data_IF_785083793499
#
_entry.id   IF_785083793499
#
_cell.length_a   1.000
_cell.length_b   1.000
_cell.length_c   1.000
_cell.angle_alpha   90.00
_cell.angle_beta   90.00
_cell.angle_gamma   90.00
#
_symmetry.space_group_name_H-M   'P 1'
#
loop_
_entity.id
_entity.type
_entity.pdbx_description
1 polymer ?
#
# COMPACT_ATOMS: atom_id res chain seq x y z
N UNK A 1 31.61 33.95 29.80
CA UNK A 1 31.63 32.45 29.35
C UNK A 1 29.89 32.63 29.12
N UNK A 2 30.18 31.87 27.72
CA UNK A 2 29.21 32.65 26.89
C UNK A 2 28.18 31.17 27.64
N UNK A 3 26.79 31.25 27.72
CA UNK A 3 25.61 30.46 28.18
C UNK A 3 25.01 30.54 26.33
N UNK A 4 25.60 31.36 25.05
CA UNK A 4 24.95 31.12 24.17
C UNK A 4 25.64 30.19 22.70
N UNK A 5 26.22 29.36 23.35
CA UNK A 5 27.03 28.29 22.48
C UNK A 5 25.67 26.44 22.59
N UNK A 6 24.87 26.58 23.30
CA UNK A 6 24.70 25.38 23.73
C UNK A 6 23.30 25.24 22.75
N UNK A 7 22.76 26.12 21.89
CA UNK A 7 21.51 26.11 21.27
C UNK A 7 21.51 26.12 19.82
N UNK A 8 22.50 25.77 19.31
CA UNK A 8 23.16 25.56 17.62
C UNK A 8 23.13 24.25 17.31
N UNK A 9 22.83 23.42 18.51
CA UNK A 9 23.33 21.71 17.55
C UNK A 9 22.17 21.22 17.51
N UNK A 10 20.74 20.98 17.55
CA UNK A 10 19.48 20.76 17.91
C UNK A 10 18.55 20.42 16.84
N UNK A 11 18.92 21.05 15.52
CA UNK A 11 18.28 21.38 14.65
C UNK A 11 18.55 20.62 13.07
N UNK A 12 19.55 19.15 13.35
CA UNK A 12 19.65 18.80 12.31
C UNK A 12 19.60 17.12 11.82
N UNK A 13 18.68 16.64 12.86
CA UNK A 13 18.01 15.30 12.83
C UNK A 13 16.40 15.39 12.52
N UNK A 14 16.42 16.60 11.67
CA UNK A 14 14.48 16.24 11.53
C UNK A 14 14.75 16.04 9.69
N UNK A 15 15.54 16.10 9.05
CA UNK A 15 15.64 16.43 7.35
C UNK A 15 15.29 14.86 6.74
N UNK A 16 16.23 13.97 6.92
CA UNK A 16 16.40 12.91 6.38
C UNK A 16 15.22 12.03 6.45
N UNK A 17 14.15 12.10 7.50
CA UNK A 17 13.32 10.97 7.62
C UNK A 17 11.93 11.60 6.81
N UNK A 18 11.94 13.02 6.27
CA UNK A 18 10.63 13.50 5.57
C UNK A 18 11.21 13.52 4.19
N UNK A 19 12.28 13.22 3.63
CA UNK A 19 12.68 13.42 2.16
C UNK A 19 13.10 11.90 1.51
N UNK A 20 13.23 10.79 2.65
CA UNK A 20 12.88 9.36 1.93
C UNK A 20 11.09 9.00 2.04
N UNK A 21 10.62 9.58 2.85
CA UNK A 21 9.35 9.42 2.82
C UNK A 21 8.37 10.13 1.36
N UNK A 22 8.77 11.45 0.95
CA UNK A 22 8.32 12.25 0.28
C UNK A 22 8.85 11.07 -0.94
N UNK A 23 9.87 10.71 -1.08
CA UNK A 23 10.88 9.71 -2.41
C UNK A 23 10.46 8.58 -2.62
N UNK A 24 9.54 8.41 -1.60
CA UNK A 24 9.17 6.53 -1.77
C UNK A 24 7.81 7.08 -2.52
N UNK A 25 6.62 8.32 -1.94
CA UNK A 25 5.54 8.86 -2.92
C UNK A 25 5.84 9.18 -3.92
N UNK A 26 6.73 9.79 -4.54
CA UNK A 26 7.09 10.43 -5.86
C UNK A 26 7.19 8.91 -6.24
N UNK A 27 7.67 8.00 -6.17
CA UNK A 27 8.75 6.66 -7.32
C UNK A 27 7.41 6.11 -7.24
N UNK A 28 6.03 5.97 -5.85
CA UNK A 28 4.91 5.17 -5.96
C UNK A 28 4.14 5.45 -7.33
N UNK A 29 3.88 7.47 -7.36
CA UNK A 29 3.22 7.84 -7.80
C UNK A 29 3.67 7.80 -9.29
N UNK A 30 4.80 7.74 -10.11
CA UNK A 30 5.29 7.31 -11.15
C UNK A 30 5.35 6.07 -11.00
N UNK A 31 5.70 5.00 -10.81
CA UNK A 31 5.66 3.90 -11.11
C UNK A 31 4.56 2.77 -10.84
N UNK A 32 3.52 3.39 -10.86
CA UNK A 32 2.92 2.84 -10.05
C UNK A 32 1.40 3.37 -9.80
N UNK A 33 0.08 2.26 -10.28
CA UNK A 33 -1.05 2.54 -10.16
C UNK A 33 -2.07 1.85 -9.93
N UNK A 34 -3.18 1.93 -8.78
CA UNK A 34 -4.08 0.95 -8.18
C UNK A 34 -5.76 1.92 -9.20
N UNK A 35 -6.41 0.82 -9.69
CA UNK A 35 -7.73 1.21 -9.74
C UNK A 35 -9.05 -0.07 -9.32
N UNK A 36 -10.07 -0.05 -9.29
CA UNK A 36 -11.10 -0.28 -9.29
C UNK A 36 -11.48 -1.07 -10.77
N UNK A 37 -11.25 -2.62 -11.22
CA UNK A 37 -11.93 -2.83 -12.12
C UNK A 37 -13.18 -2.46 -12.61
N UNK A 38 -12.90 -2.51 -13.92
CA UNK A 38 -14.28 -1.67 -14.61
C UNK A 38 -15.11 -2.50 -14.72
N UNK A 39 -15.16 -4.28 -15.02
CA UNK A 39 -15.71 -5.28 -15.07
C UNK A 39 -16.55 -5.84 -13.36
N UNK A 40 -16.11 -6.04 -13.41
CA UNK A 40 -16.23 -6.30 -11.30
C UNK A 40 -15.52 -5.25 -10.21
N UNK A 41 -16.50 -4.70 -9.43
CA UNK A 41 -15.88 -4.02 -8.60
C UNK A 41 -15.26 -4.36 -6.99
N UNK A 42 -15.18 -5.27 -7.35
CA UNK A 42 -15.05 -6.47 -6.06
C UNK A 42 -13.05 -6.98 -6.39
N UNK A 43 -12.98 -6.57 -7.74
CA UNK A 43 -11.70 -6.64 -8.27
C UNK A 43 -10.51 -5.48 -8.36
N UNK A 44 -9.81 -5.65 -7.68
CA UNK A 44 -8.67 -4.23 -7.92
C UNK A 44 -7.74 -4.77 -8.71
N UNK A 45 -7.00 -3.52 -9.33
CA UNK A 45 -6.11 -3.98 -10.61
C UNK A 45 -4.87 -2.54 -9.98
N UNK A 46 -4.09 -3.58 -9.85
CA UNK A 46 -2.27 -2.57 -9.76
C UNK A 46 -1.70 -2.86 -10.85
N UNK A 47 -1.38 -1.76 -11.18
CA UNK A 47 -0.09 -1.79 -12.17
C UNK A 47 0.84 -1.03 -12.16
N UNK A 48 2.13 -1.94 -12.20
CA UNK A 48 3.35 -1.30 -12.09
C UNK A 48 4.71 -1.31 -13.08
N UNK A 49 5.34 -0.42 -13.09
CA UNK A 49 6.60 -0.26 -14.13
C UNK A 49 8.13 -1.04 -13.40
N UNK A 50 8.70 -1.07 -14.45
CA UNK A 50 9.63 -2.22 -14.56
C UNK A 50 11.11 -1.63 -14.87
N UNK A 51 12.16 -1.05 -14.28
CA UNK A 51 13.23 -0.56 -14.89
C UNK A 51 14.69 -1.01 -14.38
N UNK A 52 15.65 -0.58 -14.68
CA UNK A 52 17.10 -1.39 -14.27
C UNK A 52 17.01 -1.03 -12.37
N UNK A 53 16.22 -0.30 -11.47
CA UNK A 53 16.70 -0.17 -10.50
C UNK A 53 15.37 -1.31 -9.85
N UNK A 54 14.47 -1.15 -10.35
CA UNK A 54 13.03 -1.78 -10.16
C UNK A 54 13.07 -3.10 -11.06
N UNK A 55 13.74 -4.28 -11.63
CA UNK A 55 13.72 -5.23 -12.31
C UNK A 55 12.84 -6.41 -12.35
N UNK A 56 11.99 -6.48 -13.36
CA UNK A 56 10.83 -7.46 -13.03
C UNK A 56 10.81 -9.09 -12.07
N UNK A 57 12.22 -9.34 -12.25
CA UNK A 57 12.54 -10.72 -11.67
C UNK A 57 13.57 -10.67 -10.50
N UNK A 58 13.75 -9.72 -9.60
CA UNK A 58 14.37 -9.14 -8.46
C UNK A 58 13.33 -9.10 -7.27
N UNK A 59 13.46 -10.15 -6.26
CA UNK A 59 13.35 -10.29 -5.21
C UNK A 59 12.88 -8.85 -4.00
N UNK A 60 13.64 -8.47 -4.30
CA UNK A 60 14.13 -7.12 -3.77
C UNK A 60 13.13 -5.67 -4.21
N UNK A 61 12.70 -6.11 -5.60
CA UNK A 61 12.07 -4.90 -6.60
C UNK A 61 10.89 -5.04 -6.29
N UNK A 62 10.20 -6.76 -6.10
CA UNK A 62 8.65 -6.93 -6.25
C UNK A 62 8.80 -6.54 -4.56
N UNK A 63 9.69 -6.74 -3.09
CA UNK A 63 9.05 -6.13 -2.14
C UNK A 63 8.41 -4.75 -2.07
N UNK A 64 8.99 -4.18 -2.85
CA UNK A 64 8.98 -2.74 -3.35
C UNK A 64 7.80 -2.38 -3.75
N UNK A 65 7.50 -3.04 -4.54
CA UNK A 65 6.24 -2.89 -5.42
C UNK A 65 4.82 -3.36 -4.75
N UNK A 66 4.70 -4.46 -3.93
CA UNK A 66 4.61 -4.49 -2.98
C UNK A 66 4.19 -3.56 -2.07
N UNK A 67 5.22 -3.22 -1.30
CA UNK A 67 5.19 -1.48 -0.61
C UNK A 67 4.25 -1.15 -1.20
N UNK A 68 4.46 -0.80 -2.40
CA UNK A 68 3.77 0.52 -3.26
C UNK A 68 1.88 0.46 -2.94
N UNK A 69 1.69 -1.12 -3.16
CA UNK A 69 0.39 -1.79 -3.59
C UNK A 69 -0.50 -1.22 -1.99
N UNK A 70 0.28 -1.71 -0.81
CA UNK A 70 -0.65 -1.35 0.54
C UNK A 70 -0.19 0.11 0.76
N UNK A 71 0.41 0.96 0.44
CA UNK A 71 0.82 2.28 0.18
C UNK A 71 -0.72 2.76 -0.38
N UNK A 72 -0.84 2.24 -1.27
CA UNK A 72 -2.19 2.70 -2.20
C UNK A 72 -3.57 2.00 -1.64
N UNK A 73 -3.37 0.92 -1.01
CA UNK A 73 -4.65 0.24 -0.82
C UNK A 73 -4.91 1.25 0.97
N UNK A 74 -4.03 1.41 1.61
CA UNK A 74 -4.11 2.13 2.54
C UNK A 74 -4.81 3.88 2.18
N UNK A 75 -4.26 4.21 1.21
CA UNK A 75 -4.45 5.82 0.96
C UNK A 75 -6.05 5.56 0.90
N UNK A 76 -5.96 4.52 -0.54
CA UNK A 76 -7.43 5.01 -0.95
C UNK A 76 -8.61 4.45 0.03
N UNK A 77 -8.34 3.66 1.30
CA UNK A 77 -9.20 2.99 2.08
C UNK A 77 -9.81 1.58 1.62
N UNK A 78 -8.94 0.78 0.89
CA UNK A 78 -9.44 -0.67 0.06
C UNK A 78 -8.87 -1.39 1.10
N UNK A 79 -9.44 -2.74 0.79
CA UNK A 79 -8.59 -4.27 1.31
C UNK A 79 -8.26 -3.56 3.09
N UNK A 80 -9.56 -3.53 4.22
CA UNK A 80 -9.06 -3.09 5.61
C UNK A 80 -8.38 -4.78 6.20
N UNK A 81 -9.16 -5.90 5.51
CA UNK A 81 -8.71 -6.99 6.27
C UNK A 81 -7.70 -7.62 5.59
N UNK A 82 -7.09 -6.92 4.65
CA UNK A 82 -6.04 -7.74 3.48
C UNK A 82 -6.65 -8.16 2.22
N UNK A 83 -5.79 -8.80 1.37
CA UNK A 83 -5.99 -9.47 -0.07
C UNK A 83 -5.13 -10.36 -0.37
N UNK A 84 -5.94 -11.36 -1.52
CA UNK A 84 -5.55 -12.33 -2.16
C UNK A 84 -5.00 -11.50 -3.57
N UNK A 85 -3.84 -11.97 -4.19
CA UNK A 85 -3.56 -11.54 -5.63
C UNK A 85 -3.82 -12.71 -6.35
N UNK A 86 -4.24 -12.40 -7.61
CA UNK A 86 -5.26 -13.36 -8.20
C UNK A 86 -4.14 -13.47 -9.38
N UNK A 87 -3.92 -12.62 -9.69
CA UNK A 87 -3.00 -12.88 -10.54
C UNK A 87 -1.23 -11.88 -11.10
N UNK A 88 -0.73 -12.02 -11.60
CA UNK A 88 0.21 -11.35 -12.02
C UNK A 88 1.18 -11.48 -13.10
N UNK A 89 0.66 -10.57 -13.89
CA UNK A 89 1.10 -10.65 -15.07
C UNK A 89 2.11 -9.85 -16.20
N UNK A 90 2.75 -10.08 -16.84
CA UNK A 90 3.70 -9.48 -17.98
C UNK A 90 2.68 -8.79 -18.72
N UNK A 91 2.70 -7.27 -19.29
CA UNK A 91 2.52 -6.64 -20.34
C UNK A 91 2.41 -6.52 -21.02
N UNK A 92 2.27 -7.46 -22.16
CA UNK A 92 2.62 -7.00 -23.64
C UNK A 92 2.12 -6.49 -24.48
N UNK A 93 2.45 -6.94 -26.13
CA UNK A 93 2.07 -6.02 -27.21
C UNK A 93 0.48 -5.62 -27.80
N UNK A 94 0.28 -7.07 -26.96
CA UNK A 94 -1.44 -7.68 -27.24
C UNK A 94 -2.54 -7.03 -26.24
N UNK A 95 -1.95 -6.54 -24.79
CA UNK A 95 -2.59 -6.24 -23.86
C UNK A 95 -3.06 -4.79 -23.69
N UNK A 96 -4.63 -4.86 -23.66
CA UNK A 96 -4.90 -3.38 -23.18
C UNK A 96 -3.78 -2.62 -22.19
N UNK A 97 -3.08 -1.81 -22.32
CA UNK A 97 -2.38 -0.98 -21.42
C UNK A 97 -2.52 0.62 -21.64
N UNK A 98 -3.30 1.17 -20.80
CA UNK A 98 -3.19 3.07 -20.89
C UNK A 98 -2.33 3.10 -20.50
N UNK A 99 -1.33 2.77 -18.96
CA UNK A 99 -0.68 3.48 -18.28
C UNK A 99 0.66 3.31 -18.76
N UNK A 100 0.99 2.35 -20.24
CA UNK A 100 2.23 2.17 -20.72
C UNK A 100 3.15 1.48 -19.16
N UNK A 101 2.41 0.58 -18.22
CA UNK A 101 2.61 -0.44 -17.63
C UNK A 101 3.24 -1.65 -17.54
N UNK A 102 4.30 -2.32 -16.87
CA UNK A 102 5.01 -3.16 -17.49
C UNK A 102 4.22 -4.36 -16.95
N UNK A 103 3.68 -4.58 -15.35
CA UNK A 103 3.35 -5.73 -14.59
C UNK A 103 2.16 -5.05 -14.37
N UNK A 104 0.99 -5.87 -14.60
CA UNK A 104 -0.44 -6.20 -13.35
C UNK A 104 -0.71 -7.25 -12.79
N UNK A 105 -1.49 -7.10 -11.63
CA UNK A 105 -1.59 -7.54 -10.03
C UNK A 105 -3.20 -7.42 -10.43
N UNK A 106 -3.79 -8.71 -10.26
CA UNK A 106 -5.55 -9.01 -9.99
C UNK A 106 -5.64 -9.21 -8.91
N UNK A 107 -6.14 -8.31 -8.05
CA UNK A 107 -6.63 -8.50 -6.29
C UNK A 107 -7.87 -8.23 -6.12
N UNK A 108 -8.22 -9.14 -4.98
CA UNK A 108 -9.55 -9.28 -4.45
C UNK A 108 -9.57 -8.85 -3.17
N UNK A 109 -9.76 -8.34 -2.51
CA UNK A 109 -9.70 -8.08 -0.73
C UNK A 109 -10.28 -9.28 -0.25
N UNK A 110 -9.60 -9.39 1.15
CA UNK A 110 -10.52 -10.19 2.32
C UNK A 110 -11.84 -9.57 2.99
N UNK A 111 -12.53 -10.51 3.10
CA UNK A 111 -13.80 -10.03 3.42
C UNK A 111 -13.66 -10.10 4.98
N UNK A 112 -14.22 -8.99 5.48
CA UNK A 112 -14.65 -9.36 7.32
C UNK A 112 -14.66 -10.49 7.86
N UNK A 113 -13.94 -10.65 8.77
CA UNK A 113 -14.06 -12.12 9.16
C UNK A 113 -15.78 -12.37 10.10
N UNK A 114 -16.26 -13.33 10.00
CA UNK A 114 -17.43 -13.79 10.50
C UNK A 114 -17.19 -13.34 11.92
N UNK A 115 -18.28 -12.15 12.85
CA UNK A 115 -18.09 -12.13 14.23
C UNK A 115 -17.91 -12.95 14.96
N UNK A 116 -18.18 -14.72 14.88
CA UNK A 116 -17.97 -15.25 15.32
C UNK A 116 -16.38 -16.08 14.95
N UNK A 117 -15.51 -15.84 14.15
CA UNK A 117 -14.43 -15.96 14.22
C UNK A 117 -13.36 -14.92 14.52
N UNK A 118 -14.13 -13.61 14.83
CA UNK A 118 -13.19 -12.36 15.67
C UNK A 118 -13.05 -12.35 17.49
N UNK A 119 -12.28 -13.30 17.27
CA UNK A 119 -12.50 -13.78 19.18
C UNK A 119 -12.83 -12.88 20.11
N UNK A 120 -13.27 -13.57 21.04
CA UNK A 120 -13.83 -12.87 22.09
C UNK A 120 -14.11 -11.20 22.13
N UNK A 121 -15.27 -10.78 21.85
CA UNK A 121 -15.62 -9.54 22.02
C UNK A 121 -15.59 -9.69 23.97
N UNK A 122 -15.29 -8.88 24.54
CA UNK A 122 -15.15 -8.71 25.43
C UNK A 122 -16.71 -8.96 26.51
N UNK A 123 -17.38 -9.68 26.47
CA UNK A 123 -18.39 -9.86 27.07
C UNK A 123 -18.77 -8.12 27.42
N UNK A 124 -19.47 -7.29 26.68
CA UNK A 124 -20.38 -5.97 27.40
C UNK A 124 -21.42 -6.73 28.47
N UNK A 125 -21.03 -6.46 29.65
CA UNK A 125 -22.00 -6.74 30.58
C UNK A 125 -23.81 -6.15 30.26
N UNK A 126 -24.30 -7.38 29.43
CA UNK A 126 -25.22 -6.81 29.05
C UNK A 126 -25.94 -5.42 29.81
N UNK A 127 -26.11 -4.41 29.24
CA UNK A 127 -26.99 -3.11 30.07
C UNK A 127 -28.03 -3.71 29.93
N UNK A 128 -28.33 -4.77 31.08
CA UNK A 128 -29.76 -5.46 31.81
C UNK A 128 -30.40 -3.73 31.84
N UNK A 129 -31.45 -3.43 30.88
CA UNK A 129 -32.45 -2.76 30.81
C UNK A 129 -33.22 -3.49 32.37
N UNK A 130 -32.72 -2.07 33.49
CA UNK A 130 -33.84 -2.07 34.61
C UNK A 130 -34.69 -2.14 34.01
N UNK A 131 -35.22 -2.58 33.87
CA UNK A 131 -37.04 -2.37 33.93
C UNK A 131 -37.77 -2.22 35.10
#
# INVERSE_FOLDING_TARGET
MNRWMMVALLAVVGGCALETESRGDFERHNMSLLEVSRQDDSILIFEASTNGAYPEASASAEATRMSWLDDWLEREGYCAYGYDILSRNKLGAGDINFHDMDLRYTLRCKEAPPEEAVGYRPHMPSMRRFS
#
